data_IF_540684563788
#
_entry.id   IF_540684563788
#
_cell.length_a   1.000
_cell.length_b   1.000
_cell.length_c   1.000
_cell.angle_alpha   90.00
_cell.angle_beta   90.00
_cell.angle_gamma   90.00
#
_symmetry.space_group_name_H-M   'P 1'
#
loop_
_entity.id
_entity.type
_entity.pdbx_description
1 polymer ?
#
# COMPACT_ATOMS: atom_id res chain seq x y z
N UNK A 1 -2.98 28.24 32.00
CA UNK A 1 -3.67 28.10 31.12
C UNK A 1 -2.76 27.64 30.09
N UNK A 2 -3.83 27.14 28.86
CA UNK A 2 -2.78 26.71 27.47
C UNK A 2 -3.07 28.45 26.97
N UNK A 3 -3.42 29.35 27.35
CA UNK A 3 -3.86 30.77 26.43
C UNK A 3 -2.62 31.28 26.12
N UNK A 4 -1.64 31.47 27.05
CA UNK A 4 -0.18 31.83 27.11
C UNK A 4 0.77 31.47 25.51
N UNK A 5 0.30 29.85 25.45
CA UNK A 5 0.92 29.18 24.09
C UNK A 5 0.41 29.97 23.09
N UNK A 6 -0.78 29.94 22.61
CA UNK A 6 -1.47 30.23 21.33
C UNK A 6 -1.07 31.77 21.21
N UNK A 7 -1.18 33.09 22.32
CA UNK A 7 -0.58 34.11 21.94
C UNK A 7 0.94 34.22 22.32
N UNK A 8 1.91 33.13 22.52
CA UNK A 8 3.36 33.23 22.17
C UNK A 8 4.26 33.97 20.99
N UNK A 9 3.26 33.86 19.96
CA UNK A 9 4.22 34.38 18.87
C UNK A 9 3.07 35.42 18.10
N UNK A 10 3.74 37.37 18.79
CA UNK A 10 2.50 38.12 18.06
C UNK A 10 2.25 38.48 16.75
N UNK A 11 3.07 37.87 15.49
CA UNK A 11 3.22 37.86 14.41
C UNK A 11 2.49 36.98 13.33
N UNK A 12 3.18 35.58 14.21
CA UNK A 12 2.32 34.33 13.50
C UNK A 12 1.68 33.31 14.72
N UNK A 13 0.75 33.38 15.55
CA UNK A 13 0.00 32.54 16.68
C UNK A 13 -0.65 31.35 16.02
N UNK A 14 -0.34 30.24 17.22
CA UNK A 14 -0.90 28.91 16.53
C UNK A 14 -2.22 29.35 16.53
N UNK A 15 -2.64 28.70 15.73
CA UNK A 15 -4.22 28.67 15.29
C UNK A 15 -5.09 26.87 15.29
N UNK A 16 -6.14 27.04 15.56
CA UNK A 16 -7.08 26.15 14.96
C UNK A 16 -8.22 26.66 14.26
N UNK A 17 -8.62 26.01 13.31
CA UNK A 17 -9.44 26.78 12.14
C UNK A 17 -10.11 25.59 11.65
N UNK A 18 -11.19 25.71 11.11
CA UNK A 18 -12.04 24.45 10.22
C UNK A 18 -11.97 25.15 9.11
N UNK A 19 -11.97 23.93 8.02
CA UNK A 19 -11.69 24.13 6.38
C UNK A 19 -12.13 25.35 6.09
N UNK A 20 -13.45 25.76 6.43
CA UNK A 20 -13.76 26.56 5.39
C UNK A 20 -13.38 27.81 5.59
N UNK A 21 -12.65 27.80 7.02
CA UNK A 21 -12.11 29.26 7.47
C UNK A 21 -10.21 29.31 6.98
N UNK A 22 -9.81 28.56 6.71
CA UNK A 22 -8.31 28.54 5.99
C UNK A 22 -8.30 28.45 5.10
N UNK A 23 -8.41 30.46 4.75
CA UNK A 23 -7.93 31.29 3.57
C UNK A 23 -7.28 31.97 4.00
N UNK A 24 -5.56 31.50 3.05
CA UNK A 24 -4.64 32.89 3.56
C UNK A 24 -3.40 32.55 4.50
N UNK A 25 -4.04 31.85 5.61
CA UNK A 25 -3.11 31.21 6.37
C UNK A 25 -2.18 29.80 6.19
N UNK A 26 -0.96 30.15 6.30
CA UNK A 26 0.58 29.53 5.90
C UNK A 26 0.99 29.16 7.17
N UNK A 27 1.15 27.28 7.42
CA UNK A 27 2.47 27.45 8.46
C UNK A 27 3.32 26.34 8.27
N UNK A 28 4.38 26.58 8.77
CA UNK A 28 5.85 25.51 8.22
C UNK A 28 5.69 24.15 8.76
N UNK A 29 4.63 24.12 9.91
CA UNK A 29 3.80 22.61 9.55
C UNK A 29 2.48 22.66 10.22
N UNK A 30 1.66 21.85 9.34
CA UNK A 30 0.18 21.77 9.91
C UNK A 30 -0.58 20.52 10.19
N UNK A 31 -0.94 20.40 11.14
CA UNK A 31 -1.27 19.26 11.59
C UNK A 31 -3.48 19.39 11.18
N UNK A 32 -3.56 18.84 10.48
CA UNK A 32 -4.90 17.93 10.29
C UNK A 32 -5.74 17.11 10.98
N UNK A 33 -6.74 17.47 11.89
CA UNK A 33 -7.59 16.87 12.25
C UNK A 33 -8.38 16.13 11.16
N UNK A 34 -8.67 14.81 11.07
CA UNK A 34 -10.12 14.53 10.41
C UNK A 34 -10.98 13.69 11.46
N UNK A 35 -12.37 14.67 11.34
CA UNK A 35 -12.91 14.36 12.74
C UNK A 35 -14.37 13.84 12.73
N UNK A 36 -14.17 12.51 11.07
CA UNK A 36 -15.07 11.79 11.11
C UNK A 36 -14.63 10.16 11.63
N UNK A 37 -16.09 9.64 11.97
CA UNK A 37 -15.65 8.26 12.53
C UNK A 37 -16.81 7.57 13.04
N UNK A 38 -16.47 6.33 13.35
CA UNK A 38 -17.43 5.14 13.51
C UNK A 38 -17.97 5.53 14.96
N UNK A 39 -19.39 5.24 14.74
CA UNK A 39 -20.23 5.43 16.02
C UNK A 39 -19.86 4.51 17.46
N UNK A 40 -20.68 4.43 18.45
CA UNK A 40 -20.32 3.50 19.15
C UNK A 40 -20.61 1.75 18.68
N UNK A 41 -21.44 1.74 17.56
CA UNK A 41 -21.95 1.05 16.94
C UNK A 41 -21.26 0.29 15.48
N UNK A 42 -19.79 0.63 15.26
CA UNK A 42 -19.59 0.47 14.34
C UNK A 42 -19.63 1.28 13.08
N UNK A 43 -20.71 2.02 13.01
CA UNK A 43 -21.23 2.18 12.28
C UNK A 43 -20.75 3.96 11.09
N UNK A 44 -20.34 3.96 10.16
CA UNK A 44 -19.71 4.93 9.62
C UNK A 44 -20.85 5.94 8.84
N UNK A 45 -21.09 7.25 8.96
CA UNK A 45 -21.86 8.17 7.98
C UNK A 45 -21.03 8.68 6.91
N UNK A 46 -21.54 8.18 5.96
CA UNK A 46 -21.11 8.53 4.50
C UNK A 46 -21.64 9.87 4.31
N UNK A 47 -21.33 11.06 5.35
CA UNK A 47 -21.88 12.72 5.13
C UNK A 47 -20.46 12.62 5.65
N UNK A 48 -19.61 13.63 4.72
CA UNK A 48 -18.36 14.42 4.61
C UNK A 48 -18.70 15.94 4.48
N UNK A 49 -19.83 16.29 4.84
CA UNK A 49 -19.68 17.59 4.65
C UNK A 49 -19.61 18.49 4.07
N UNK A 50 -18.83 19.61 4.54
CA UNK A 50 -18.06 20.48 3.48
C UNK A 50 -17.49 20.13 2.40
N UNK A 51 -17.13 18.54 2.10
CA UNK A 51 -16.34 17.72 1.52
C UNK A 51 -17.10 17.26 0.36
N UNK A 52 -18.17 16.83 1.29
CA UNK A 52 -19.40 16.53 -0.39
C UNK A 52 -19.92 17.69 -1.25
N UNK A 53 -19.89 18.58 -0.62
CA UNK A 53 -20.21 19.64 -1.66
C UNK A 53 -19.22 20.02 -2.57
N UNK A 54 -20.31 20.81 -3.53
CA UNK A 54 -19.35 20.66 -4.57
C UNK A 54 -18.23 21.98 -4.25
N UNK A 55 -16.83 21.82 -5.14
CA UNK A 55 -15.62 22.82 -4.72
C UNK A 55 -15.09 21.76 -3.58
N UNK A 56 -15.63 20.98 -3.07
CA UNK A 56 -15.01 20.20 -1.88
C UNK A 56 -13.32 19.97 -1.59
N UNK A 57 -12.98 19.38 -3.35
CA UNK A 57 -11.69 18.90 -3.30
C UNK A 57 -11.18 20.05 -3.56
N UNK A 58 -11.34 20.85 -4.09
CA UNK A 58 -10.81 22.39 -4.17
C UNK A 58 -10.12 23.27 -2.62
N UNK A 59 -11.27 22.72 -1.06
CA UNK A 59 -11.07 23.38 0.32
C UNK A 59 -9.71 21.82 0.46
N UNK A 60 -9.87 21.08 -0.04
CA UNK A 60 -9.10 20.00 0.00
C UNK A 60 -7.62 19.85 -0.25
N UNK A 61 -7.57 20.29 -1.38
CA UNK A 61 -6.62 21.13 -1.64
C UNK A 61 -5.60 22.30 -1.07
N UNK A 62 -6.88 22.68 -0.76
CA UNK A 62 -6.31 24.19 0.15
C UNK A 62 -5.60 24.45 1.04
N UNK A 63 -6.22 22.69 2.10
CA UNK A 63 -5.61 22.65 3.31
C UNK A 63 -4.52 21.93 3.24
N UNK A 64 -3.84 20.91 2.14
CA UNK A 64 -2.89 19.91 2.04
C UNK A 64 -1.52 21.37 1.73
N UNK A 65 -2.31 22.03 0.73
CA UNK A 65 -1.40 23.09 0.09
C UNK A 65 -0.99 24.34 1.46
N UNK A 66 -1.14 24.27 2.95
CA UNK A 66 -0.72 24.98 3.91
C UNK A 66 0.50 25.12 4.81
N UNK A 67 0.94 23.58 4.32
CA UNK A 67 1.77 22.93 4.82
C UNK A 67 3.15 23.65 4.05
N UNK A 68 4.04 24.15 4.79
CA UNK A 68 5.53 25.30 3.79
C UNK A 68 6.20 23.40 4.18
N UNK A 69 6.90 23.08 5.06
CA UNK A 69 7.67 22.02 5.55
C UNK A 69 7.25 20.44 5.15
N UNK A 70 6.01 20.52 6.12
CA UNK A 70 5.58 19.10 6.82
C UNK A 70 3.82 19.31 7.23
N UNK A 71 3.07 18.64 6.88
CA UNK A 71 2.28 18.02 6.51
C UNK A 71 1.65 17.01 7.87
N UNK A 72 0.87 16.87 8.77
CA UNK A 72 0.94 15.65 10.00
C UNK A 72 -0.80 15.48 9.68
N UNK A 73 -1.10 13.87 9.34
CA UNK A 73 -2.16 14.13 9.67
C UNK A 73 -2.78 13.13 11.16
N UNK A 74 -3.98 13.14 11.59
CA UNK A 74 -4.37 12.71 12.41
C UNK A 74 -5.84 12.10 11.92
N UNK A 75 -6.14 11.18 11.77
CA UNK A 75 -7.66 10.32 11.06
C UNK A 75 -7.70 9.22 12.79
N UNK A 76 -8.85 8.67 12.98
CA UNK A 76 -9.32 7.81 13.23
C UNK A 76 -10.50 6.84 12.20
N UNK A 77 -10.27 7.04 10.92
CA UNK A 77 -10.62 6.28 9.82
C UNK A 77 -9.52 6.49 8.48
N UNK A 78 -9.62 5.10 7.93
CA UNK A 78 -8.73 5.12 6.77
C UNK A 78 -9.03 5.33 4.97
N UNK A 79 -8.54 5.00 4.00
CA UNK A 79 -9.13 5.27 3.28
C UNK A 79 -10.22 4.51 2.67
N UNK A 80 -9.53 3.15 3.03
CA UNK A 80 -10.66 2.17 2.63
C UNK A 80 -12.19 2.31 3.95
N UNK A 81 -12.38 2.86 4.76
CA UNK A 81 -13.68 3.57 5.29
C UNK A 81 -14.38 4.14 4.86
N UNK A 82 -14.10 5.00 3.85
CA UNK A 82 -14.55 5.90 2.61
C UNK A 82 -15.21 4.66 1.27
N UNK A 83 -16.08 4.59 1.10
CA UNK A 83 -17.07 3.76 0.10
C UNK A 83 -17.52 4.90 -0.21
N UNK A 84 -17.32 4.98 -1.39
CA UNK A 84 -17.54 5.89 -2.85
C UNK A 84 -18.87 5.71 -3.85
N UNK A 85 -18.91 4.08 -3.28
CA UNK A 85 -20.48 4.07 -3.48
C UNK A 85 -21.56 4.49 -2.88
N UNK A 86 -21.34 5.27 -1.58
CA UNK A 86 -22.15 5.28 -0.95
C UNK A 86 -22.14 6.89 -0.59
N UNK A 87 -21.14 7.67 -0.73
CA UNK A 87 -20.80 8.50 -0.30
C UNK A 87 -20.24 9.64 -1.89
N UNK A 88 -20.97 10.38 -2.14
CA UNK A 88 -20.82 11.38 -3.82
C UNK A 88 -19.79 12.64 -3.18
N UNK A 89 -19.12 13.27 -3.88
CA UNK A 89 -18.78 14.05 -3.99
C UNK A 89 -17.28 14.08 -4.33
N UNK A 90 -16.70 15.15 -5.27
CA UNK A 90 -15.26 15.35 -5.40
C UNK A 90 -14.57 15.26 -4.38
N UNK A 91 -14.84 16.14 -3.40
CA UNK A 91 -13.83 16.36 -2.36
C UNK A 91 -13.61 14.80 -1.77
N UNK A 92 -14.70 13.94 -1.53
CA UNK A 92 -15.08 12.66 -0.84
C UNK A 92 -13.75 11.53 -1.40
N UNK A 93 -13.81 11.76 -2.78
CA UNK A 93 -12.57 10.64 -3.55
C UNK A 93 -11.31 11.58 -3.41
N UNK A 94 -11.25 12.38 -3.61
CA UNK A 94 -9.70 13.44 -3.05
C UNK A 94 -9.41 13.05 -1.44
N UNK A 95 -9.97 13.01 -0.66
CA UNK A 95 -10.19 13.09 1.01
C UNK A 95 -9.71 11.35 0.88
N UNK A 96 -10.30 10.52 0.12
CA UNK A 96 -9.77 8.73 0.28
C UNK A 96 -8.37 8.66 -0.30
N UNK A 97 -8.23 9.47 -1.62
CA UNK A 97 -6.88 9.29 -1.56
C UNK A 97 -5.99 9.61 -1.10
N UNK A 98 -5.94 10.93 -0.51
CA UNK A 98 -5.32 11.82 0.34
C UNK A 98 -5.00 10.59 1.53
N UNK A 99 -5.47 10.32 1.94
CA UNK A 99 -5.50 9.04 3.28
C UNK A 99 -4.86 8.10 3.01
N UNK A 100 -4.63 7.54 1.62
CA UNK A 100 -4.07 6.42 1.14
C UNK A 100 -2.93 6.91 1.08
N UNK A 101 -2.54 8.06 0.26
CA UNK A 101 -1.22 8.48 -0.02
C UNK A 101 -0.71 8.78 1.29
N UNK A 102 -1.13 9.60 2.50
CA UNK A 102 -0.52 9.81 3.39
C UNK A 102 -0.30 8.68 4.43
N UNK A 103 -1.27 7.71 4.20
CA UNK A 103 -0.79 6.00 4.49
C UNK A 103 0.41 5.48 3.76
N UNK A 104 0.63 5.52 2.25
CA UNK A 104 1.32 4.50 2.02
C UNK A 104 2.70 5.19 1.27
N UNK A 105 2.50 6.43 1.19
CA UNK A 105 3.67 7.61 0.82
C UNK A 105 3.34 6.78 -0.93
N UNK A 106 2.85 6.16 -1.39
CA UNK A 106 2.69 5.84 -2.68
C UNK A 106 1.36 6.81 -3.56
N UNK A 107 2.07 7.49 -4.75
CA UNK A 107 0.56 7.75 -5.90
C UNK A 107 0.62 6.66 -6.82
N UNK A 108 -0.89 5.66 -6.92
CA UNK A 108 -1.40 4.83 -7.74
C UNK A 108 -1.01 5.35 -9.32
N UNK A 109 -0.60 4.41 -10.05
CA UNK A 109 0.08 3.98 -11.74
C UNK A 109 -1.12 5.00 -12.23
N UNK A 110 -0.18 5.99 -13.11
CA UNK A 110 -1.36 7.05 -13.67
C UNK A 110 -2.82 6.65 -14.33
N UNK A 111 -3.43 7.01 -13.95
CA UNK A 111 -4.80 5.79 -14.67
C UNK A 111 -5.28 7.29 -15.71
N UNK A 112 -5.76 6.62 -16.75
CA UNK A 112 -6.57 7.66 -17.53
C UNK A 112 -8.19 7.98 -17.04
N UNK A 113 -8.05 9.27 -16.58
CA UNK A 113 -9.16 9.97 -16.29
C UNK A 113 -10.33 9.91 -16.78
N UNK A 114 -10.27 10.34 -17.95
CA UNK A 114 -11.36 10.47 -18.78
C UNK A 114 -11.85 11.73 -18.84
N UNK A 115 -11.24 12.65 -18.10
CA UNK A 115 -11.69 14.34 -17.89
C UNK A 115 -10.81 14.76 -19.30
N UNK A 116 -11.43 16.09 -19.28
CA UNK A 116 -11.42 17.68 -20.34
C UNK A 116 -9.94 17.96 -20.02
N UNK A 117 -9.61 19.04 -20.33
CA UNK A 117 -8.50 20.39 -19.70
C UNK A 117 -9.45 20.63 -19.08
N UNK A 118 -8.70 21.56 -17.83
CA UNK A 118 -8.91 22.60 -16.76
C UNK A 118 -9.40 23.76 -17.45
N UNK A 119 -8.63 23.98 -17.99
CA UNK A 119 -7.65 25.62 -18.76
C UNK A 119 -8.22 26.11 -19.77
N UNK A 120 -8.84 26.61 -20.98
CA UNK A 120 -8.41 27.35 -22.02
C UNK A 120 -7.18 27.57 -22.62
N UNK A 121 -6.36 27.80 -21.48
CA UNK A 121 -4.63 27.67 -21.71
C UNK A 121 -4.34 26.47 -22.32
N UNK A 122 -4.85 25.14 -21.03
CA UNK A 122 -4.24 23.71 -21.15
C UNK A 122 -5.03 22.98 -22.79
N UNK A 123 -6.20 23.34 -23.32
CA UNK A 123 -6.74 22.91 -23.92
C UNK A 123 -6.27 23.54 -25.51
N UNK A 124 -5.31 24.63 -25.44
CA UNK A 124 -4.43 25.76 -26.75
C UNK A 124 -3.03 24.49 -26.69
N UNK A 125 -2.64 24.17 -25.93
CA UNK A 125 -1.32 23.49 -25.74
C UNK A 125 -1.43 22.02 -25.99
N UNK A 126 -2.86 21.66 -25.51
CA UNK A 126 -3.63 20.33 -25.89
C UNK A 126 -3.24 20.26 -27.03
N UNK A 127 -3.95 21.01 -27.80
CA UNK A 127 -4.30 21.15 -29.26
C UNK A 127 -2.97 20.86 -30.20
N UNK A 128 -2.15 22.33 -29.87
CA UNK A 128 -0.97 22.21 -30.41
C UNK A 128 0.14 21.05 -30.70
N UNK A 129 -0.13 20.27 -29.37
CA UNK A 129 0.77 19.04 -29.13
C UNK A 129 0.16 18.16 -30.38
N UNK A 130 -1.26 17.95 -30.45
CA UNK A 130 -2.42 16.88 -30.87
C UNK A 130 -1.74 17.47 -32.26
N UNK A 131 -1.41 18.89 -32.89
CA UNK A 131 -1.19 18.59 -34.56
C UNK A 131 0.18 18.69 -34.62
N UNK A 132 1.09 18.62 -33.91
CA UNK A 132 2.23 17.50 -34.22
C UNK A 132 2.29 16.48 -34.42
N UNK A 133 1.67 15.94 -34.24
CA UNK A 133 0.87 14.43 -34.52
C UNK A 133 1.10 13.52 -33.13
N UNK A 134 0.69 13.93 -32.02
CA UNK A 134 0.85 13.56 -30.89
C UNK A 134 -0.05 12.85 -30.18
N UNK A 135 -0.24 11.71 -29.61
CA UNK A 135 -1.60 11.55 -28.94
C UNK A 135 -1.39 11.97 -27.27
N UNK A 136 -2.36 13.08 -26.78
CA UNK A 136 -2.44 13.37 -25.91
C UNK A 136 -3.58 13.16 -24.57
N UNK A 137 -3.19 12.99 -23.21
CA UNK A 137 -4.37 12.57 -22.69
C UNK A 137 -4.15 13.98 -21.27
N UNK A 138 -5.36 14.79 -21.34
CA UNK A 138 -5.20 15.62 -20.29
C UNK A 138 -5.39 14.72 -18.71
N UNK A 139 -5.25 15.31 -17.71
CA UNK A 139 -5.79 15.15 -16.14
C UNK A 139 -4.90 13.70 -15.80
N UNK A 140 -3.93 12.99 -16.56
CA UNK A 140 -3.48 11.91 -16.08
C UNK A 140 -2.81 11.60 -14.72
N UNK A 141 -3.01 10.60 -13.79
CA UNK A 141 -2.56 10.52 -12.27
C UNK A 141 -4.16 9.86 -11.48
N UNK A 142 -3.45 9.98 -10.27
CA UNK A 142 -4.62 9.40 -9.00
C UNK A 142 -4.89 10.53 -8.15
N UNK A 143 -5.84 10.39 -8.30
CA UNK A 143 -6.79 11.27 -7.13
C UNK A 143 -5.79 12.61 -6.27
N UNK A 144 -5.50 13.72 -7.03
CA UNK A 144 -5.12 14.60 -6.27
C UNK A 144 -4.06 15.08 -6.96
N UNK A 145 -3.46 13.88 -7.23
CA UNK A 145 -2.26 14.35 -7.96
C UNK A 145 -2.46 14.18 -9.77
N UNK A 146 -2.63 15.09 -10.19
CA UNK A 146 -3.28 15.21 -11.52
C UNK A 146 -1.93 15.78 -12.78
N UNK A 147 -1.03 15.03 -13.55
CA UNK A 147 -0.44 15.95 -14.57
C UNK A 147 -1.66 16.28 -15.26
N UNK A 148 -1.39 18.10 -15.86
CA UNK A 148 -1.71 18.63 -17.16
C UNK A 148 -2.67 18.08 -18.28
N UNK A 149 -1.43 17.64 -19.04
CA UNK A 149 -1.82 16.89 -20.15
C UNK A 149 -0.36 15.92 -19.47
N UNK A 150 -0.51 14.21 -20.63
CA UNK A 150 0.44 13.74 -20.55
C UNK A 150 0.57 12.94 -22.29
N UNK A 151 1.84 13.20 -22.89
CA UNK A 151 1.97 12.21 -24.29
C UNK A 151 1.95 11.17 -23.85
N UNK A 152 1.42 10.31 -24.70
CA UNK A 152 1.34 8.68 -25.11
C UNK A 152 2.64 8.25 -25.68
N UNK A 153 3.09 7.44 -25.82
CA UNK A 153 4.15 6.55 -26.40
C UNK A 153 2.95 5.76 -27.35
N UNK A 154 3.35 6.08 -28.63
CA UNK A 154 2.78 5.32 -29.73
C UNK A 154 3.18 3.84 -30.13
N UNK A 155 4.41 3.73 -29.82
CA UNK A 155 5.38 2.60 -29.60
C UNK A 155 4.42 1.31 -28.70
N UNK A 156 4.07 1.96 -27.49
CA UNK A 156 3.99 1.08 -26.50
C UNK A 156 2.87 1.68 -25.71
N UNK A 157 1.54 1.93 -25.99
CA UNK A 157 0.46 1.34 -26.07
C UNK A 157 0.25 1.34 -24.21
N UNK A 158 -0.03 2.53 -22.96
CA UNK A 158 -0.02 2.52 -21.52
C UNK A 158 0.88 3.36 -20.86
N UNK A 159 2.26 3.77 -21.89
CA UNK A 159 3.22 4.19 -21.32
C UNK A 159 3.02 5.70 -22.00
N UNK A 160 3.63 6.89 -21.25
CA UNK A 160 3.56 8.32 -21.20
C UNK A 160 5.09 8.50 -21.76
N UNK A 161 5.25 9.70 -22.59
CA UNK A 161 6.35 9.87 -22.59
C UNK A 161 7.26 10.83 -22.38
N UNK A 162 6.26 11.95 -22.12
CA UNK A 162 6.35 13.04 -21.00
C UNK A 162 4.93 13.70 -20.67
N UNK A 163 4.77 14.10 -19.42
CA UNK A 163 4.28 14.74 -18.63
C UNK A 163 4.09 16.73 -18.79
N UNK A 164 3.21 17.80 -19.20
CA UNK A 164 3.24 18.61 -19.39
C UNK A 164 2.48 19.59 -18.40
N UNK A 165 3.45 20.49 -17.54
CA UNK A 165 2.87 20.70 -16.63
C UNK A 165 2.54 22.69 -17.08
N UNK A 166 0.94 22.71 -16.93
CA UNK A 166 0.65 24.45 -17.03
C UNK A 166 0.59 24.84 -16.14
N UNK A 167 0.93 26.19 -15.97
CA UNK A 167 0.19 27.32 -14.88
C UNK A 167 -1.24 28.05 -15.40
N UNK A 168 -1.43 27.37 -13.98
CA UNK A 168 -3.14 28.17 -13.99
C UNK A 168 -2.95 29.73 -14.12
N UNK A 169 -3.82 30.19 -14.68
CA UNK A 169 -4.48 32.08 -14.86
C UNK A 169 -4.31 32.63 -13.29
N UNK A 170 -4.33 32.27 -12.24
CA UNK A 170 -4.43 32.16 -11.02
C UNK A 170 -3.03 32.86 -10.30
N UNK A 171 -1.88 32.67 -10.79
CA UNK A 171 -0.66 32.42 -10.42
C UNK A 171 0.14 33.34 -9.99
N UNK A 172 0.02 34.90 -9.56
CA UNK A 172 0.52 35.83 -9.35
C UNK A 172 0.09 36.03 -7.71
N UNK A 173 0.63 35.73 -7.25
CA UNK A 173 1.27 36.59 -5.75
C UNK A 173 1.72 35.31 -4.75
N UNK A 174 3.00 34.75 -4.48
CA UNK A 174 3.92 34.65 -3.38
C UNK A 174 5.35 34.11 -3.74
N UNK A 175 6.21 34.41 -2.94
CA UNK A 175 7.47 33.85 -2.69
C UNK A 175 7.05 32.40 -2.47
N UNK A 176 6.23 31.73 -2.33
CA UNK A 176 6.32 30.04 -1.37
C UNK A 176 5.75 29.41 -2.83
N UNK A 177 5.27 30.11 -4.28
CA UNK A 177 5.37 29.21 -5.28
C UNK A 177 6.33 28.39 -5.59
N UNK A 178 7.70 29.27 -6.12
CA UNK A 178 8.37 28.53 -6.77
C UNK A 178 9.25 27.41 -6.07
N UNK A 179 9.30 27.34 -4.81
CA UNK A 179 9.48 26.34 -3.81
C UNK A 179 8.67 25.06 -4.08
N UNK A 180 6.94 24.61 -3.93
CA UNK A 180 6.20 24.24 -4.16
C UNK A 180 6.50 23.43 -5.69
N UNK A 181 6.57 24.26 -6.74
CA UNK A 181 6.12 23.85 -8.31
C UNK A 181 8.11 22.86 -8.07
N UNK A 182 9.04 23.23 -7.32
CA UNK A 182 10.09 22.92 -7.60
C UNK A 182 9.77 21.36 -7.25
N UNK A 183 9.12 21.33 -5.43
CA UNK A 183 9.03 20.35 -4.69
C UNK A 183 8.28 19.26 -5.54
N UNK A 184 7.32 19.63 -5.92
CA UNK A 184 5.82 18.97 -6.99
C UNK A 184 7.06 18.32 -8.31
N UNK A 185 7.82 19.18 -8.98
CA UNK A 185 8.34 18.35 -10.08
C UNK A 185 9.40 17.37 -9.62
N UNK A 186 10.28 17.49 -8.67
CA UNK A 186 10.70 17.00 -7.80
C UNK A 186 10.02 15.50 -7.57
N UNK A 187 8.67 15.59 -6.90
CA UNK A 187 8.48 14.51 -6.47
C UNK A 187 7.61 13.36 -7.90
N UNK A 188 7.53 14.36 -8.91
CA UNK A 188 7.01 13.50 -10.31
C UNK A 188 8.30 13.04 -10.65
N UNK A 189 9.41 13.41 -11.27
CA UNK A 189 10.47 13.00 -11.66
C UNK A 189 11.20 12.07 -10.87
N UNK A 190 11.00 11.84 -9.34
CA UNK A 190 11.12 10.83 -8.72
C UNK A 190 10.89 9.70 -8.84
N UNK A 191 9.52 9.94 -9.42
CA UNK A 191 8.32 8.85 -9.17
C UNK A 191 8.42 8.18 -11.14
N UNK A 192 9.72 8.67 -11.86
CA UNK A 192 9.81 8.37 -13.10
C UNK A 192 9.34 9.15 -13.96
N UNK A 193 8.51 10.54 -13.88
CA UNK A 193 7.68 11.09 -15.32
C UNK A 193 9.09 11.88 -15.29
N UNK A 194 9.11 12.08 -16.78
CA UNK A 194 10.05 13.24 -17.34
C UNK A 194 8.82 14.30 -17.29
N UNK A 195 9.15 15.31 -16.50
CA UNK A 195 8.08 16.79 -17.00
C UNK A 195 8.82 17.79 -17.57
N UNK A 196 7.34 18.17 -18.52
CA UNK A 196 8.02 19.59 -19.23
C UNK A 196 7.03 20.75 -19.00
N UNK A 197 7.25 21.62 -18.45
CA UNK A 197 6.52 23.11 -17.54
C UNK A 197 6.76 24.16 -18.86
N UNK A 198 5.52 24.32 -18.98
CA UNK A 198 4.77 25.69 -20.16
C UNK A 198 4.26 27.00 -18.77
N UNK A 199 4.66 27.61 -19.58
CA UNK A 199 4.55 29.47 -18.50
C UNK A 199 3.66 30.07 -19.58
N UNK A 200 2.02 30.34 -19.42
CA UNK A 200 1.20 30.76 -19.95
C UNK A 200 1.55 32.14 -20.50
N UNK A 201 1.84 32.61 -19.77
CA UNK A 201 2.65 33.99 -20.18
C UNK A 201 3.70 33.72 -21.29
N UNK A 202 4.87 33.00 -21.71
CA UNK A 202 5.49 32.65 -22.09
C UNK A 202 4.64 31.79 -23.98
N UNK A 203 3.67 31.10 -23.58
CA UNK A 203 2.80 30.58 -24.26
C UNK A 203 2.12 32.10 -25.12
N UNK A 204 1.34 32.52 -24.28
CA UNK A 204 1.01 33.71 -24.98
C UNK A 204 1.71 34.77 -26.01
N UNK A 205 2.91 34.85 -25.37
CA UNK A 205 3.85 35.61 -26.38
C UNK A 205 4.75 35.20 -27.28
N UNK A 206 5.08 33.76 -27.35
CA UNK A 206 5.75 33.13 -28.42
C UNK A 206 5.24 31.65 -28.18
N UNK A 207 3.91 31.56 -28.48
CA UNK A 207 3.59 30.17 -28.45
C UNK A 207 4.17 28.54 -29.66
N UNK A 208 5.03 29.56 -30.74
CA UNK A 208 5.64 28.72 -31.72
C UNK A 208 7.04 28.12 -31.23
N UNK A 209 7.46 28.77 -30.47
CA UNK A 209 8.86 28.56 -29.72
C UNK A 209 8.57 27.94 -28.85
N UNK A 210 7.37 28.29 -27.94
CA UNK A 210 6.90 26.87 -26.37
C UNK A 210 7.08 25.42 -27.44
N UNK A 211 6.04 25.38 -28.23
CA UNK A 211 5.86 24.67 -28.96
C UNK A 211 7.09 23.62 -29.23
N UNK A 212 7.77 24.29 -29.87
CA UNK A 212 9.18 23.97 -30.62
C UNK A 212 9.93 23.23 -29.32
N UNK A 213 9.95 23.70 -28.26
CA UNK A 213 10.44 23.65 -26.91
C UNK A 213 10.06 22.18 -26.40
N UNK A 214 8.83 21.98 -26.49
CA UNK A 214 7.93 20.46 -26.18
C UNK A 214 8.10 19.72 -27.19
N UNK A 215 7.87 20.18 -28.72
CA UNK A 215 8.72 19.08 -29.70
C UNK A 215 10.04 18.38 -29.02
N UNK A 216 11.17 19.28 -29.11
CA UNK A 216 12.22 18.72 -28.32
C UNK A 216 12.74 18.18 -27.34
N UNK A 217 11.32 18.12 -26.59
CA UNK A 217 11.52 17.54 -25.16
C UNK A 217 10.58 16.44 -24.72
N UNK A 218 9.94 16.10 -26.04
CA UNK A 218 9.19 14.73 -26.41
C UNK A 218 10.42 13.85 -27.50
N UNK A 219 10.95 14.29 -28.20
CA UNK A 219 12.20 13.64 -28.82
C UNK A 219 13.26 13.14 -27.95
N UNK A 220 13.64 14.16 -26.60
CA UNK A 220 14.38 13.92 -25.69
C UNK A 220 14.12 12.19 -24.89
N UNK A 221 12.73 12.84 -24.92
CA UNK A 221 12.67 12.01 -23.89
C UNK A 221 11.78 10.14 -24.55
N UNK A 222 12.14 10.13 -25.39
CA UNK A 222 12.14 8.68 -26.56
C UNK A 222 13.51 8.82 -26.08
N UNK A 223 14.61 9.57 -26.90
CA UNK A 223 15.57 8.90 -26.68
C UNK A 223 16.11 8.56 -24.92
N UNK A 224 15.76 9.08 -24.01
CA UNK A 224 16.43 8.51 -22.76
C UNK A 224 15.32 7.67 -22.57
N UNK A 225 14.25 7.09 -22.40
CA UNK A 225 13.48 5.99 -22.48
C UNK A 225 14.11 4.98 -23.44
N UNK A 226 14.78 5.11 -24.55
CA UNK A 226 14.90 4.62 -25.04
C UNK A 226 16.57 3.67 -25.07
N UNK A 227 17.14 4.76 -24.59
CA UNK A 227 18.63 4.46 -23.97
C UNK A 227 18.59 4.00 -22.80
N UNK A 228 17.52 3.96 -21.87
CA UNK A 228 17.23 3.28 -20.16
C UNK A 228 16.62 1.90 -20.68
N UNK A 229 16.42 1.92 -21.84
CA UNK A 229 15.60 0.55 -22.08
C UNK A 229 16.79 -0.66 -22.58
N UNK A 230 17.67 -0.22 -23.84
CA UNK A 230 18.81 -0.69 -24.24
C UNK A 230 20.03 -0.86 -23.27
N UNK A 231 20.36 0.17 -22.13
CA UNK A 231 21.19 -0.03 -20.77
C UNK A 231 20.61 -1.22 -20.17
N UNK A 232 19.25 -1.25 -19.99
CA UNK A 232 18.38 -1.95 -19.03
C UNK A 232 18.40 -4.09 -20.13
N UNK A 233 18.88 -3.70 -21.70
CA UNK A 233 18.38 -4.77 -22.11
C UNK A 233 20.22 -5.16 -22.25
N UNK A 234 21.32 -4.63 -22.46
CA UNK A 234 22.52 -4.81 -22.77
C UNK A 234 23.23 -5.28 -21.18
N UNK A 235 23.10 -4.46 -20.23
CA UNK A 235 24.15 -4.90 -19.60
C UNK A 235 23.65 -6.45 -18.77
N UNK A 236 24.82 -7.26 -18.92
CA UNK A 236 25.28 -8.07 -17.99
C UNK A 236 25.41 -7.55 -16.22
N UNK A 237 24.32 -8.36 -15.39
CA UNK A 237 24.03 -7.78 -13.70
C UNK A 237 25.13 -7.88 -13.01
N UNK A 238 25.66 -6.46 -13.32
CA UNK A 238 26.76 -5.75 -12.40
C UNK A 238 26.52 -4.13 -12.42
N UNK A 239 26.73 -4.13 -11.08
CA UNK A 239 27.20 -2.83 -10.40
C UNK A 239 26.35 -1.98 -9.53
N UNK A 240 26.73 -2.27 -8.09
CA UNK A 240 26.53 -0.90 -7.04
C UNK A 240 27.81 -0.04 -7.36
N UNK A 241 27.83 1.19 -7.21
CA UNK A 241 29.36 1.93 -6.68
C UNK A 241 28.61 3.29 -5.96
N UNK A 242 28.76 2.53 -4.74
CA UNK A 242 28.57 3.99 -3.48
C UNK A 242 29.88 4.94 -4.23
N UNK A 243 28.99 6.01 -3.36
CA UNK A 243 29.92 6.73 -1.93
C UNK A 243 29.00 7.51 -1.05
N UNK A 244 28.84 7.12 0.39
CA UNK A 244 29.38 7.34 1.42
C UNK A 244 28.14 8.89 1.85
N UNK A 245 26.98 8.87 2.87
CA UNK A 245 27.31 8.90 4.25
C UNK A 245 26.33 7.72 5.01
N UNK A 246 27.40 7.04 5.88
CA UNK A 246 26.77 6.40 7.07
C UNK A 246 25.59 5.45 6.13
N UNK A 247 26.09 4.31 5.39
CA UNK A 247 24.87 3.43 5.10
C UNK A 247 25.22 2.05 5.62
N UNK A 248 24.89 1.15 6.11
CA UNK A 248 24.59 -0.39 6.54
C UNK A 248 23.52 -0.46 5.95
N UNK A 249 22.74 -0.37 4.65
CA UNK A 249 21.37 -0.86 4.15
C UNK A 249 21.86 -2.01 3.32
N UNK A 250 21.93 -3.17 3.40
CA UNK A 250 21.71 -4.18 3.07
C UNK A 250 21.12 -4.94 2.02
N UNK A 251 21.19 -4.78 0.18
CA UNK A 251 20.70 -4.89 -0.59
C UNK A 251 19.30 -5.93 -0.44
N UNK A 252 18.13 -5.81 -0.11
CA UNK A 252 17.08 -6.90 -0.12
C UNK A 252 17.31 -7.85 -1.37
N UNK A 253 17.83 -9.05 -1.72
CA UNK A 253 16.93 -9.80 -2.37
C UNK A 253 15.55 -9.86 -2.50
N UNK A 254 14.93 -9.89 -3.51
CA UNK A 254 13.45 -9.48 -4.03
C UNK A 254 12.94 -10.82 -3.49
N UNK A 255 12.07 -10.44 -2.41
CA UNK A 255 11.25 -11.23 -1.30
C UNK A 255 10.30 -12.27 -2.01
N UNK A 256 9.90 -12.28 -3.16
CA UNK A 256 9.32 -12.94 -3.83
C UNK A 256 9.45 -14.99 -4.05
N UNK A 257 11.14 -14.85 -4.22
CA UNK A 257 11.70 -15.94 -4.70
C UNK A 257 12.29 -16.79 -3.44
N UNK A 258 11.46 -15.82 -1.97
CA UNK A 258 11.82 -17.09 -0.92
C UNK A 258 10.66 -17.69 0.04
N UNK A 259 9.72 -17.76 -0.70
CA UNK A 259 8.23 -18.46 -0.68
C UNK A 259 7.75 -19.17 -1.86
N UNK A 260 6.93 -20.16 -1.76
CA UNK A 260 6.14 -21.00 -2.40
C UNK A 260 4.85 -20.96 -2.30
N UNK A 261 3.92 -20.92 -3.65
CA UNK A 261 2.36 -20.56 -3.35
C UNK A 261 1.54 -21.18 -2.71
N UNK A 262 0.35 -21.02 -1.46
CA UNK A 262 0.07 -21.44 -1.50
C UNK A 262 -0.96 -22.68 -1.89
N UNK A 263 -1.06 -24.11 -1.47
CA UNK A 263 -1.96 -25.20 -2.67
C UNK A 263 -3.17 -25.23 -1.54
N UNK A 264 -4.09 -24.96 -2.19
CA UNK A 264 -5.61 -25.54 -1.61
C UNK A 264 -5.89 -27.28 -1.98
N UNK A 265 -6.05 -28.14 -0.73
CA UNK A 265 -6.05 -29.48 -0.80
C UNK A 265 -7.46 -29.75 -1.07
N UNK A 266 -6.87 -30.85 -2.55
CA UNK A 266 -8.35 -31.06 -3.74
C UNK A 266 -7.81 -32.53 -3.93
N UNK A 267 -8.94 -33.89 -3.41
CA UNK A 267 -8.53 -35.04 -3.13
C UNK A 267 -10.49 -35.44 -3.09
N UNK A 268 -10.40 -36.13 -4.02
CA UNK A 268 -11.50 -37.19 -4.13
C UNK A 268 -12.33 -37.42 -2.62
N UNK A 269 -13.71 -36.99 -2.20
CA UNK A 269 -14.68 -37.41 -1.47
C UNK A 269 -15.38 -38.52 -1.19
N UNK A 270 -16.12 -39.40 -0.19
CA UNK A 270 -17.17 -39.86 -0.37
C UNK A 270 -18.36 -38.56 -0.71
N UNK A 271 -19.01 -38.66 -1.91
CA UNK A 271 -20.46 -37.51 -2.23
C UNK A 271 -21.49 -38.23 -1.98
N UNK A 272 -21.55 -39.32 -1.63
CA UNK A 272 -23.04 -40.49 -1.45
C UNK A 272 -23.73 -39.94 -0.02
N UNK A 273 -22.91 -39.45 1.29
CA UNK A 273 -23.37 -38.79 2.07
C UNK A 273 -22.49 -37.39 2.32
N UNK A 274 -23.37 -36.52 2.48
CA UNK A 274 -22.96 -35.28 3.37
C UNK A 274 -21.87 -35.25 4.21
N UNK A 275 -21.02 -34.35 4.65
CA UNK A 275 -20.01 -34.53 5.63
C UNK A 275 -20.24 -34.79 6.89
N UNK A 276 -21.76 -34.11 7.55
CA UNK A 276 -22.01 -34.06 8.80
C UNK A 276 -22.39 -35.60 9.00
N UNK A 277 -22.88 -36.90 8.16
CA UNK A 277 -23.28 -38.22 8.28
C UNK A 277 -22.21 -38.78 8.82
N UNK A 278 -20.95 -38.32 8.15
CA UNK A 278 -19.47 -39.50 8.35
C UNK A 278 -19.48 -39.53 10.16
N UNK A 279 -19.13 -40.52 10.76
CA UNK A 279 -18.53 -40.93 11.70
C UNK A 279 -17.72 -40.16 11.67
N UNK A 280 -17.19 -40.08 13.58
CA UNK A 280 -16.06 -39.46 13.41
C UNK A 280 -14.63 -39.86 13.36
N UNK A 281 -14.62 -41.07 13.57
CA UNK A 281 -13.17 -41.23 12.94
C UNK A 281 -12.92 -41.38 11.08
N UNK A 282 -14.18 -41.45 10.15
CA UNK A 282 -14.64 -41.05 8.93
C UNK A 282 -13.72 -40.04 8.90
N UNK A 283 -14.56 -38.62 9.30
CA UNK A 283 -14.56 -37.67 9.29
C UNK A 283 -13.02 -37.04 9.53
N UNK A 284 -12.22 -37.98 10.81
CA UNK A 284 -11.02 -37.87 10.85
C UNK A 284 -9.88 -38.11 9.97
N UNK A 285 -10.32 -39.23 9.02
CA UNK A 285 -9.65 -39.53 7.98
C UNK A 285 -9.06 -38.19 6.79
N UNK A 286 -10.56 -38.03 6.20
CA UNK A 286 -10.71 -36.76 5.56
C UNK A 286 -9.99 -35.42 5.92
N UNK A 287 -10.31 -34.72 7.32
CA UNK A 287 -9.40 -33.75 7.75
C UNK A 287 -7.75 -33.72 8.27
N UNK A 288 -7.35 -35.08 8.34
CA UNK A 288 -6.10 -35.65 8.67
C UNK A 288 -5.39 -35.02 7.18
N UNK A 289 -6.18 -35.59 6.30
CA UNK A 289 -5.71 -35.25 4.55
C UNK A 289 -5.66 -34.09 4.28
N UNK A 290 -6.51 -33.40 4.33
CA UNK A 290 -6.43 -32.01 4.75
C UNK A 290 -5.36 -31.29 5.52
N UNK A 291 -4.77 -31.62 6.49
CA UNK A 291 -4.06 -30.79 7.60
C UNK A 291 -2.66 -31.40 7.31
N UNK A 292 -2.57 -32.64 5.87
CA UNK A 292 -1.34 -33.34 5.78
C UNK A 292 -0.89 -32.12 4.07
N UNK A 293 -1.76 -31.96 3.73
CA UNK A 293 -1.93 -30.96 2.45
C UNK A 293 -1.87 -29.13 2.93
N UNK A 294 -2.38 -29.24 3.64
CA UNK A 294 -2.43 -27.76 3.92
C UNK A 294 -1.97 -27.22 5.41
N UNK A 295 -1.57 -27.68 6.32
CA UNK A 295 -0.94 -27.80 7.64
C UNK A 295 0.52 -26.67 7.40
N UNK A 296 0.78 -26.02 8.32
CA UNK A 296 -0.46 -25.37 9.18
C UNK A 296 -1.47 -24.53 8.90
N UNK A 297 -2.64 -25.24 9.19
CA UNK A 297 -4.22 -24.56 8.76
C UNK A 297 -5.01 -24.46 9.75
N UNK A 298 -5.96 -23.41 10.19
CA UNK A 298 -6.58 -22.71 10.84
C UNK A 298 -7.54 -24.25 10.85
N UNK A 299 -8.50 -24.54 12.11
CA UNK A 299 -9.31 -24.99 11.96
C UNK A 299 -10.93 -24.81 11.04
N UNK A 300 -11.08 -23.58 11.36
CA UNK A 300 -11.90 -22.70 10.32
C UNK A 300 -11.65 -23.48 8.74
N UNK A 301 -10.86 -22.74 8.39
CA UNK A 301 -10.15 -23.14 6.91
C UNK A 301 -10.13 -24.94 6.60
N UNK A 302 -10.08 -25.54 7.53
CA UNK A 302 -10.63 -26.65 7.10
C UNK A 302 -11.83 -27.41 7.15
N UNK A 303 -12.94 -26.68 7.88
CA UNK A 303 -14.43 -26.68 7.93
C UNK A 303 -14.56 -26.11 6.23
N UNK A 304 -13.93 -24.74 5.73
CA UNK A 304 -14.28 -24.67 4.75
C UNK A 304 -14.02 -25.24 3.80
N UNK A 305 -12.83 -26.07 3.44
CA UNK A 305 -12.00 -26.91 3.00
C UNK A 305 -12.85 -28.17 2.74
N UNK A 306 -13.57 -28.73 3.70
CA UNK A 306 -14.23 -29.70 3.23
C UNK A 306 -15.58 -29.49 2.83
N UNK A 307 -16.56 -28.21 3.01
CA UNK A 307 -16.87 -27.84 2.30
C UNK A 307 -16.95 -27.66 1.21
N UNK A 308 -15.73 -27.41 0.73
CA UNK A 308 -15.55 -27.03 -0.80
C UNK A 308 -15.21 -28.22 -1.55
N UNK A 309 -14.85 -29.47 -0.87
CA UNK A 309 -14.23 -31.33 -1.37
C UNK A 309 -16.02 -31.37 -1.88
N UNK A 310 -17.02 -31.00 -1.34
CA UNK A 310 -18.32 -31.53 -1.00
C UNK A 310 -19.08 -30.36 -2.01
N UNK A 311 -18.79 -29.85 -2.55
CA UNK A 311 -19.11 -28.29 -3.55
C UNK A 311 -20.58 -27.83 -2.72
N UNK A 312 -20.17 -27.76 -1.47
CA UNK A 312 -21.55 -26.98 -0.98
C UNK A 312 -21.30 -25.76 -0.73
N UNK A 313 -22.30 -24.87 -0.95
CA UNK A 313 -22.29 -23.38 -0.89
C UNK A 313 -21.97 -22.62 0.11
N UNK A 314 -22.14 -23.16 1.48
CA UNK A 314 -21.78 -22.45 2.77
C UNK A 314 -21.67 -23.79 4.04
N UNK A 315 -20.74 -23.28 5.05
CA UNK A 315 -20.34 -24.17 6.13
C UNK A 315 -21.56 -23.78 7.35
N UNK A 316 -22.14 -24.79 7.80
CA UNK A 316 -22.62 -24.83 8.26
C UNK A 316 -22.31 -25.08 9.79
N UNK A 317 -22.97 -25.27 11.07
CA UNK A 317 -22.56 -25.54 12.09
C UNK A 317 -21.94 -26.57 12.61
N UNK A 318 -22.70 -27.48 12.22
CA UNK A 318 -22.92 -28.84 11.79
C UNK A 318 -21.86 -29.55 11.09
N UNK A 319 -21.08 -29.25 10.30
CA UNK A 319 -20.11 -29.13 9.42
C UNK A 319 -18.84 -28.71 10.37
N UNK A 320 -19.07 -27.44 10.95
CA UNK A 320 -17.92 -27.16 11.65
C UNK A 320 -17.83 -27.68 13.18
N UNK A 321 -19.14 -28.46 13.88
CA UNK A 321 -18.93 -29.56 15.02
C UNK A 321 -18.32 -30.63 14.51
N UNK A 322 -18.65 -30.89 13.31
CA UNK A 322 -18.04 -32.42 12.84
C UNK A 322 -16.39 -32.86 12.95
N UNK A 323 -16.05 -31.69 11.88
CA UNK A 323 -14.74 -31.21 11.85
C UNK A 323 -13.93 -30.71 13.67
N UNK A 324 -14.28 -30.09 14.19
CA UNK A 324 -14.17 -29.99 15.26
C UNK A 324 -13.41 -31.05 16.49
N UNK A 325 -14.96 -31.94 16.25
CA UNK A 325 -14.93 -33.79 17.08
C UNK A 325 -13.71 -34.29 16.19
N UNK A 326 -13.52 -34.13 14.79
CA UNK A 326 -12.69 -34.85 14.19
C UNK A 326 -10.88 -34.40 14.35
N UNK A 327 -11.05 -33.18 15.01
CA UNK A 327 -9.15 -32.48 14.92
C UNK A 327 -8.81 -32.71 16.49
N UNK A 328 -9.78 -32.37 17.25
CA UNK A 328 -10.25 -33.02 18.76
C UNK A 328 -9.72 -34.97 19.06
N UNK A 329 -10.03 -35.79 17.88
CA UNK A 329 -9.66 -36.83 18.08
C UNK A 329 -8.21 -37.52 16.97
N UNK A 330 -7.67 -36.42 16.51
CA UNK A 330 -6.59 -36.52 15.66
C UNK A 330 -5.22 -35.88 16.93
N UNK A 331 -5.82 -34.80 17.31
CA UNK A 331 -4.86 -34.45 18.50
C UNK A 331 -4.70 -35.02 19.53
N UNK A 332 -5.70 -36.26 20.32
CA UNK A 332 -5.50 -36.75 21.22
C UNK A 332 -4.85 -38.19 20.77
N UNK A 333 -4.72 -38.39 19.74
CA UNK A 333 -3.96 -39.72 19.13
C UNK A 333 -2.76 -38.97 18.23
N UNK A 334 -2.42 -37.88 18.76
CA UNK A 334 -1.07 -37.37 18.19
C UNK A 334 -0.68 -37.55 17.02
N UNK A 335 -1.69 -37.38 15.95
CA UNK A 335 -1.23 -37.64 14.85
C UNK A 335 -1.29 -36.23 14.04
N UNK A 336 -2.28 -35.36 14.80
CA UNK A 336 -1.71 -33.92 14.79
C UNK A 336 -1.30 -32.93 15.50
N UNK A 337 -0.40 -32.17 15.48
CA UNK A 337 -0.39 -30.65 16.67
C UNK A 337 -1.52 -29.77 16.41
N UNK A 338 -1.62 -28.92 17.52
CA UNK A 338 -2.66 -27.68 17.56
C UNK A 338 -1.77 -26.60 18.35
N UNK A 339 -1.41 -25.83 17.56
CA UNK A 339 -0.73 -24.73 18.11
C UNK A 339 -1.55 -23.18 17.49
N UNK A 340 -2.11 -22.65 18.16
CA UNK A 340 -2.83 -21.11 18.47
C UNK A 340 -4.29 -21.55 16.89
N UNK A 341 -4.84 -22.69 17.23
CA UNK A 341 -5.90 -22.74 16.25
C UNK A 341 -5.40 -23.32 15.15
N UNK A 342 -3.98 -23.73 14.61
CA UNK A 342 -3.74 -24.16 13.64
C UNK A 342 -3.49 -25.68 13.74
N UNK A 343 -3.12 -26.75 13.03
CA UNK A 343 -3.06 -28.02 13.05
C UNK A 343 -2.24 -28.23 11.89
N UNK A 344 -1.38 -29.01 12.12
CA UNK A 344 -0.26 -29.39 11.33
C UNK A 344 0.15 -31.05 12.07
N UNK A 345 0.67 -31.42 11.04
CA UNK A 345 1.39 -32.86 11.09
C UNK A 345 2.87 -32.91 12.42
N UNK A 346 3.05 -33.60 13.22
CA UNK A 346 3.95 -33.39 14.30
C UNK A 346 5.14 -33.33 13.79
N UNK A 347 5.98 -33.82 12.31
CA UNK A 347 6.85 -33.96 11.63
C UNK A 347 7.26 -33.27 10.24
N UNK A 348 6.04 -32.70 10.34
CA UNK A 348 5.93 -32.00 8.99
C UNK A 348 6.97 -30.54 9.31
N UNK A 349 7.65 -30.38 8.04
CA UNK A 349 8.46 -29.37 7.68
C UNK A 349 7.77 -27.82 7.65
N UNK A 350 7.60 -26.85 8.11
CA UNK A 350 7.40 -25.72 7.57
C UNK A 350 7.55 -24.90 6.36
N UNK A 351 6.56 -24.89 5.40
CA UNK A 351 7.30 -24.10 4.04
C UNK A 351 6.81 -22.85 4.43
N UNK A 352 7.15 -21.76 4.22
CA UNK A 352 6.92 -19.92 4.01
C UNK A 352 6.04 -20.41 2.36
N UNK A 353 4.32 -19.49 2.84
CA UNK A 353 3.37 -20.25 1.95
C UNK A 353 2.75 -18.67 1.46
N UNK A 354 2.90 -18.60 0.55
CA UNK A 354 2.49 -17.05 -0.34
C UNK A 354 1.14 -17.24 -0.62
N UNK A 355 0.02 -16.67 -0.25
CA UNK A 355 -1.18 -16.38 -0.06
C UNK A 355 -2.08 -15.64 -0.28
N UNK A 356 -1.68 -15.03 -1.80
CA UNK A 356 -1.86 -13.65 -2.12
C UNK A 356 -2.84 -14.09 -3.58
N UNK A 357 -2.32 -15.49 -4.08
CA UNK A 357 -3.20 -16.32 -4.93
C UNK A 357 -4.65 -16.81 -4.57
N UNK A 358 -4.57 -17.07 -3.34
CA UNK A 358 -5.37 -18.15 -2.69
C UNK A 358 -7.15 -17.96 -2.99
N UNK A 359 -7.59 -18.57 -3.45
CA UNK A 359 -9.01 -19.35 -4.08
C UNK A 359 -10.05 -18.50 -2.40
N UNK A 360 -9.48 -19.16 -1.19
CA UNK A 360 -10.41 -18.91 -0.40
C UNK A 360 -9.83 -17.60 0.62
N UNK A 361 -11.03 -16.36 0.86
CA UNK A 361 -11.24 -15.31 1.27
C UNK A 361 -10.32 -14.85 2.38
N UNK A 362 -10.65 -16.30 3.37
CA UNK A 362 -10.22 -15.74 5.20
C UNK A 362 -8.70 -16.02 5.07
N UNK A 363 -7.77 -17.27 4.07
CA UNK A 363 -6.77 -17.39 3.98
C UNK A 363 -5.68 -16.00 3.89
N UNK A 364 -6.58 -14.67 3.05
CA UNK A 364 -5.83 -13.54 3.33
C UNK A 364 -6.02 -12.04 4.20
N UNK A 365 -6.52 -13.23 5.03
CA UNK A 365 -6.76 -12.10 6.67
C UNK A 365 -5.40 -12.70 7.36
N UNK A 366 -5.08 -11.80 8.58
CA UNK A 366 -3.80 -11.95 9.58
C UNK A 366 -4.27 -13.43 10.48
N UNK A 367 -5.25 -13.23 11.10
CA UNK A 367 -5.45 -13.95 11.46
C UNK A 367 -5.36 -15.65 11.19
N UNK A 368 -5.43 -15.80 9.88
CA UNK A 368 -5.29 -17.22 9.44
C UNK A 368 -4.22 -17.31 9.12
N UNK A 369 -3.06 -16.63 9.40
CA UNK A 369 -1.34 -16.93 9.26
C UNK A 369 -1.10 -17.81 10.09
N UNK A 370 -0.32 -18.83 9.92
CA UNK A 370 -0.06 -19.93 10.94
C UNK A 370 1.40 -19.40 11.69
N UNK A 371 1.53 -18.96 12.71
CA UNK A 371 2.31 -18.48 13.91
C UNK A 371 3.75 -19.13 13.62
N UNK A 372 3.86 -20.39 13.13
CA UNK A 372 4.91 -21.43 12.59
C UNK A 372 5.53 -20.90 11.54
N UNK A 373 4.45 -20.29 10.20
CA UNK A 373 5.25 -19.81 9.35
C UNK A 373 5.61 -18.36 9.16
N UNK A 374 4.85 -17.58 10.09
CA UNK A 374 5.67 -16.36 10.28
C UNK A 374 6.70 -16.51 10.62
N UNK A 375 6.97 -17.68 12.11
CA UNK A 375 8.58 -17.38 12.64
C UNK A 375 9.18 -17.93 11.85
N UNK A 376 8.81 -18.88 10.83
CA UNK A 376 9.68 -19.03 9.97
C UNK A 376 10.21 -18.23 8.62
N UNK A 377 9.08 -17.32 8.25
CA UNK A 377 9.52 -16.15 7.08
C UNK A 377 10.70 -15.18 8.35
N UNK A 378 10.12 -14.85 9.85
CA UNK A 378 10.90 -13.92 10.16
C UNK A 378 12.51 -14.44 10.45
N UNK A 379 13.04 -15.72 10.39
CA UNK A 379 14.24 -16.13 10.56
C UNK A 379 14.87 -16.07 9.22
N UNK A 380 14.19 -17.03 8.30
CA UNK A 380 14.58 -16.55 6.98
C UNK A 380 15.19 -15.40 6.86
N UNK A 381 14.25 -14.62 7.12
CA UNK A 381 14.68 -13.15 6.44
C UNK A 381 15.75 -12.78 7.36
N UNK A 382 15.84 -12.46 8.55
CA UNK A 382 17.32 -12.40 9.36
C UNK A 382 17.93 -13.25 9.16
N UNK A 383 17.97 -14.51 8.92
CA UNK A 383 19.49 -14.95 8.22
C UNK A 383 20.12 -14.80 6.89
N UNK A 384 18.97 -14.01 6.51
CA UNK A 384 19.58 -13.63 4.67
C UNK A 384 20.24 -12.31 4.87
N UNK A 385 19.71 -11.73 5.74
CA UNK A 385 19.99 -9.71 5.74
C UNK A 385 20.90 -9.41 6.86
N UNK A 386 21.34 -10.63 7.97
CA UNK A 386 22.08 -10.73 9.17
C UNK A 386 22.09 -9.40 9.98
N UNK A 387 20.39 -9.57 9.98
CA UNK A 387 19.35 -8.47 11.29
C UNK A 387 18.91 -7.17 10.15
N UNK A 388 17.70 -7.08 10.63
CA UNK A 388 16.64 -6.03 10.14
C UNK A 388 16.18 -5.21 11.50
N UNK A 389 15.29 -3.80 11.06
CA UNK A 389 14.89 -2.84 12.09
C UNK A 389 13.37 -3.47 12.33
N UNK A 390 12.64 -3.58 13.28
CA UNK A 390 11.25 -4.80 14.14
C UNK A 390 10.12 -4.02 12.64
N UNK A 391 10.23 -2.69 12.12
CA UNK A 391 9.40 -2.04 11.01
C UNK A 391 9.47 -2.77 9.87
N UNK A 392 11.18 -2.98 9.43
CA UNK A 392 11.22 -3.42 8.11
C UNK A 392 10.77 -4.82 8.01
N UNK A 393 11.35 -5.99 9.01
CA UNK A 393 10.45 -7.44 9.38
C UNK A 393 9.02 -7.71 9.14
N UNK A 394 8.24 -6.56 9.58
CA UNK A 394 7.07 -7.06 9.41
C UNK A 394 6.31 -6.22 7.84
N UNK A 395 7.05 -5.84 7.39
CA UNK A 395 7.05 -5.50 5.88
C UNK A 395 7.49 -6.60 4.95
N UNK A 396 8.20 -7.13 5.28
CA UNK A 396 8.98 -7.79 4.45
C UNK A 396 8.36 -9.56 4.41
N UNK A 397 8.43 -9.61 5.73
CA UNK A 397 7.46 -10.70 6.03
C UNK A 397 6.14 -10.82 5.93
N UNK A 398 5.57 -9.45 5.83
CA UNK A 398 4.09 -9.52 5.36
C UNK A 398 4.06 -9.66 3.89
N UNK A 399 5.03 -9.25 2.76
CA UNK A 399 5.45 -9.32 1.14
C UNK A 399 5.63 -11.26 1.16
N UNK A 400 6.48 -11.67 1.46
CA UNK A 400 6.41 -13.23 1.53
C UNK A 400 5.19 -14.16 1.96
N UNK A 401 4.53 -13.65 2.35
CA UNK A 401 3.76 -14.65 2.61
C UNK A 401 2.05 -14.27 1.96
N UNK A 402 2.35 -12.90 0.97
CA UNK A 402 1.28 -12.93 -0.07
C UNK A 402 0.14 -11.55 -0.03
N UNK A 403 0.69 -10.75 0.97
CA UNK A 403 0.38 -9.23 1.83
C UNK A 403 0.79 -8.33 0.79
N UNK A 404 -0.27 -7.50 0.20
CA UNK A 404 0.40 -6.54 -0.26
C UNK A 404 0.87 -5.07 0.31
N UNK A 405 0.17 -4.99 1.65
CA UNK A 405 0.38 -4.00 1.67
C UNK A 405 -0.10 -4.33 3.79
N UNK A 406 1.03 -4.20 4.81
CA UNK A 406 1.09 -4.43 5.94
C UNK A 406 0.19 -3.32 7.03
N UNK A 407 -0.87 -4.29 7.07
CA UNK A 407 -2.13 -3.39 8.25
C UNK A 407 -1.55 -4.00 9.75
N UNK A 408 -2.07 -2.86 10.32
CA UNK A 408 -2.11 -2.90 11.97
C UNK A 408 -2.17 -4.28 12.77
N UNK A 409 -2.97 -4.80 12.03
CA UNK A 409 -3.28 -6.84 12.31
C UNK A 409 -2.40 -7.36 12.05
N UNK A 410 -1.89 -7.27 10.99
CA UNK A 410 -1.23 -7.98 9.99
C UNK A 410 0.41 -8.07 11.17
N UNK A 411 0.67 -6.53 10.94
CA UNK A 411 1.94 -6.06 11.95
C UNK A 411 2.23 -6.76 13.10
N UNK A 412 0.77 -6.50 13.96
CA UNK A 412 0.96 -7.15 15.28
C UNK A 412 0.84 -8.54 15.33
N UNK A 413 0.40 -9.19 14.94
CA UNK A 413 0.96 -10.79 14.31
C UNK A 413 2.25 -11.17 13.95
N UNK A 414 2.84 -10.48 13.16
CA UNK A 414 4.16 -10.40 13.05
C UNK A 414 5.26 -10.01 13.82
N UNK A 415 4.78 -8.60 15.09
CA UNK A 415 5.68 -8.20 15.90
C UNK A 415 5.59 -9.25 16.94
N UNK A 416 4.48 -9.84 17.34
CA UNK A 416 4.29 -10.77 18.63
C UNK A 416 5.16 -12.20 18.33
N UNK A 417 5.23 -12.73 17.06
CA UNK A 417 6.25 -13.99 16.77
C UNK A 417 7.77 -13.54 16.62
N UNK A 418 8.03 -12.21 16.64
CA UNK A 418 9.54 -11.45 16.60
C UNK A 418 9.63 -11.94 17.90
N UNK A 419 9.31 -10.94 19.25
CA UNK A 419 8.60 -11.05 20.15
C UNK A 419 9.47 -12.70 20.99
N UNK A 420 8.37 -13.75 20.80
CA UNK A 420 8.03 -15.22 20.69
C UNK A 420 9.84 -15.46 20.34
N UNK A 421 10.09 -15.08 19.39
CA UNK A 421 11.56 -16.12 19.17
C UNK A 421 12.62 -15.28 19.65
N UNK A 422 12.33 -13.81 20.14
CA UNK A 422 13.27 -13.61 20.97
C UNK A 422 13.44 -13.59 22.35
N UNK A 423 12.10 -14.07 22.85
CA UNK A 423 12.16 -14.57 24.40
C UNK A 423 12.53 -16.20 24.59
N UNK A 424 12.53 -16.90 22.85
CA UNK A 424 12.82 -18.62 23.11
C UNK A 424 14.68 -18.40 23.25
N UNK A 425 15.20 -17.12 22.56
CA UNK A 425 17.02 -17.16 23.05
C UNK A 425 17.45 -17.55 20.90
N UNK A 426 16.13 -17.52 20.22
CA UNK A 426 16.85 -17.48 18.85
C UNK A 426 17.21 -16.46 18.23
N UNK A 427 16.58 -15.27 18.67
CA UNK A 427 16.79 -13.81 18.01
C UNK A 427 17.26 -13.02 19.64
N UNK A 428 18.04 -11.96 19.55
CA UNK A 428 18.48 -10.54 19.85
C UNK A 428 17.92 -9.11 19.55
N UNK A 429 17.59 -8.08 20.30
CA UNK A 429 17.25 -7.35 20.04
C UNK A 429 18.54 -6.39 20.60
N UNK A 430 19.28 -5.05 19.32
CA UNK A 430 19.99 -4.20 19.78
C UNK A 430 19.76 -3.07 19.46
N UNK A 431 19.71 -2.17 20.34
CA UNK A 431 19.43 -0.69 20.73
C UNK A 431 18.49 -0.29 21.49
N UNK A 432 18.34 1.06 22.08
CA UNK A 432 18.43 1.73 22.95
C UNK A 432 16.57 1.77 23.94
N UNK A 433 16.44 1.41 25.46
CA UNK A 433 15.21 1.85 26.15
C UNK A 433 14.92 2.89 25.84
N UNK A 434 14.74 3.79 25.16
CA UNK A 434 14.11 5.12 24.97
C UNK A 434 13.31 4.85 23.23
N UNK A 435 12.29 4.23 23.12
CA UNK A 435 11.05 4.26 22.46
C UNK A 435 11.82 4.43 20.70
N UNK A 436 12.97 4.19 20.18
CA UNK A 436 13.74 4.33 18.96
C UNK A 436 13.76 2.51 18.43
N UNK A 437 13.62 2.39 16.91
CA UNK A 437 13.04 1.46 16.20
C UNK A 437 14.00 0.53 16.29
N UNK A 438 14.15 -0.55 17.09
CA UNK A 438 15.12 -1.64 17.41
C UNK A 438 15.40 -2.46 16.65
N UNK A 439 16.74 -2.88 16.06
CA UNK A 439 17.09 -3.54 15.64
C UNK A 439 16.86 -5.37 16.12
N UNK A 440 16.78 -5.98 15.08
CA UNK A 440 16.71 -7.35 15.53
C UNK A 440 17.46 -8.02 14.87
N UNK A 441 18.27 -9.31 15.26
CA UNK A 441 19.36 -10.12 15.07
C UNK A 441 19.80 -11.65 15.77
N UNK A 442 20.28 -12.90 14.96
CA UNK A 442 20.10 -13.98 15.24
C UNK A 442 21.13 -13.67 16.63
N UNK A 443 20.80 -14.73 17.56
CA UNK A 443 21.37 -14.62 18.40
C UNK A 443 22.91 -15.51 18.17
N UNK A 444 23.94 -15.03 18.89
CA UNK A 444 25.43 -15.65 18.43
C UNK A 444 25.50 -16.78 19.42
N UNK A 445 25.54 -17.96 19.01
CA UNK A 445 25.24 -19.61 20.02
C UNK A 445 26.91 -19.13 19.97
N UNK A 446 26.78 -19.19 21.66
CA UNK A 446 28.13 -19.15 22.27
C UNK A 446 29.17 -20.04 22.19
N UNK A 447 30.35 -20.43 21.26
CA UNK A 447 31.21 -21.77 21.43
C UNK A 447 31.12 -22.99 22.79
#
# INVERSE_FOLDING_TARGET
GTEAFFAAHPTEPFFVKNLENVQGDERDVVFISVGYGRNPQGYMAMRFGPLSNDGGERRLNVLISRAKRRCEVFSSITADDIDLGRASGRGVAALKTFLSFAQTGQLGIATRTGRTEDSPFEEFVCDAVRNLGYEVHPQVGVAGFFIDLAVQDREKPGRYLLGIECDGAAYHSSRSARERDRLRQAVLEEHGWIIHRIWSTDWFQRPGEQIAKVAAAIERAKVVLAAAEDDARAAPVAHAVDVERDNAVVSVAEPDSLSVPYQQAAFAVPTLRAPHELTTPEMAQVVRRVVELEGPVHGDEVAVRIRELWGLGRTGSRIQESVSKALSLLVRRGECSEDDGFYSLPSAVIAIRNRGSASSASLRRPEYLPSAEVRAAVLLLIDTYHGAQRMQISTAVGRMLGFKATSAGLRARIDQQVAALVASGLLEVEGDEDGGDASVRRRAVAP
#
